data_IF_260005438889
#
_entry.id   IF_260005438889
#
_cell.length_a   1.000
_cell.length_b   1.000
_cell.length_c   1.000
_cell.angle_alpha   90.00
_cell.angle_beta   90.00
_cell.angle_gamma   90.00
#
_symmetry.space_group_name_H-M   'P 1'
#
loop_
_entity.id
_entity.type
_entity.pdbx_description
1 polymer ?
#
# COMPACT_ATOMS: atom_id res chain seq x y z
N UNK A 1 24.28 -3.04 -23.20
CA UNK A 1 24.32 -3.62 -22.17
C UNK A 1 24.09 -3.24 -21.13
N UNK A 2 22.06 -2.99 -20.53
CA UNK A 2 22.16 -2.25 -19.67
C UNK A 2 22.57 -3.04 -18.40
N UNK A 3 23.23 -1.89 -17.44
CA UNK A 3 23.30 -2.24 -15.58
C UNK A 3 22.55 -1.80 -15.23
N UNK A 4 21.48 -2.00 -14.53
CA UNK A 4 20.43 -1.71 -13.33
C UNK A 4 20.39 -2.56 -12.27
N UNK A 5 20.04 -2.44 -11.23
CA UNK A 5 19.18 -3.09 -10.42
C UNK A 5 18.09 -3.62 -10.45
N UNK A 6 17.29 -4.34 -10.22
CA UNK A 6 15.84 -4.62 -10.36
C UNK A 6 15.11 -3.80 -9.08
N UNK A 7 13.91 -3.43 -9.19
CA UNK A 7 13.83 -2.97 -7.70
C UNK A 7 12.05 -3.39 -8.02
N UNK A 8 11.78 -3.94 -6.67
CA UNK A 8 10.46 -4.69 -6.50
C UNK A 8 9.78 -3.48 -4.84
N UNK A 9 8.39 -3.57 -5.31
CA UNK A 9 7.56 -2.51 -4.33
C UNK A 9 8.33 -1.63 -4.33
N UNK A 10 8.95 -0.88 -4.81
CA UNK A 10 9.62 0.91 -5.28
C UNK A 10 10.61 1.21 -5.47
N UNK A 11 10.84 2.63 -5.25
CA UNK A 11 12.20 2.82 -5.65
C UNK A 11 12.48 4.03 -4.41
N UNK A 12 13.82 4.29 -4.42
CA UNK A 12 14.43 5.44 -3.18
C UNK A 12 13.41 6.80 -3.14
N UNK A 13 12.95 7.23 -2.41
CA UNK A 13 12.27 8.45 -2.71
C UNK A 13 12.54 9.36 -3.64
N UNK A 14 13.52 10.14 -3.52
CA UNK A 14 14.66 10.66 -4.52
C UNK A 14 14.72 10.83 -6.01
N UNK A 15 14.25 9.19 -6.30
CA UNK A 15 14.10 8.61 -7.39
C UNK A 15 13.36 9.31 -8.59
N UNK A 16 11.92 8.78 -7.33
CA UNK A 16 10.39 9.33 -7.92
C UNK A 16 10.55 10.72 -9.25
N UNK A 17 11.40 11.68 -8.05
CA UNK A 17 11.37 13.23 -9.28
C UNK A 17 11.93 12.88 -10.28
N UNK A 18 13.14 11.78 -10.65
CA UNK A 18 13.46 11.62 -11.92
C UNK A 18 12.90 10.48 -12.76
N UNK A 19 12.09 9.98 -12.48
CA UNK A 19 11.08 8.98 -13.26
C UNK A 19 10.71 9.15 -14.84
N UNK A 20 10.81 8.67 -15.79
CA UNK A 20 10.51 8.71 -17.11
C UNK A 20 8.74 9.14 -16.85
N UNK A 21 8.51 10.06 -17.71
CA UNK A 21 7.19 11.53 -17.74
C UNK A 21 6.33 10.34 -18.20
N UNK A 22 6.28 9.03 -18.69
CA UNK A 22 5.17 8.16 -18.33
C UNK A 22 4.67 7.46 -17.67
N UNK A 23 5.63 6.99 -16.38
CA UNK A 23 5.25 6.53 -15.76
C UNK A 23 4.47 7.34 -14.03
N UNK A 24 3.36 7.23 -13.87
CA UNK A 24 2.58 8.25 -13.05
C UNK A 24 3.11 7.89 -11.45
N UNK A 25 3.94 6.82 -10.95
CA UNK A 25 3.61 6.88 -9.73
C UNK A 25 4.69 7.72 -9.20
N UNK A 26 4.21 7.77 -8.02
CA UNK A 26 5.00 8.91 -7.05
C UNK A 26 5.47 8.61 -5.33
N UNK A 27 4.51 7.02 -5.44
CA UNK A 27 4.80 6.18 -4.34
C UNK A 27 5.42 4.87 -4.75
N UNK A 28 5.56 4.46 -3.03
CA UNK A 28 5.99 2.61 -3.93
C UNK A 28 4.43 1.81 -3.47
N UNK A 29 4.75 0.47 -4.12
CA UNK A 29 3.58 -0.54 -3.82
C UNK A 29 3.53 -0.21 -2.41
N UNK A 30 2.43 -0.83 -1.91
CA UNK A 30 1.94 -1.07 -0.31
C UNK A 30 1.24 -2.86 -0.54
N UNK A 31 1.63 -3.83 0.18
CA UNK A 31 0.51 -5.01 -0.12
C UNK A 31 0.94 -6.34 -0.33
N UNK A 32 0.48 -7.21 -1.20
CA UNK A 32 1.44 -8.56 -1.12
C UNK A 32 1.32 -8.86 -2.47
N UNK A 33 3.10 -9.35 -2.65
CA UNK A 33 3.46 -9.79 -4.00
C UNK A 33 3.59 -11.50 -3.97
N UNK A 34 3.05 -12.22 -4.68
CA UNK A 34 3.35 -13.43 -4.44
C UNK A 34 3.84 -14.12 -5.65
N UNK A 35 4.21 -15.13 -6.24
CA UNK A 35 3.80 -16.10 -7.19
C UNK A 35 5.26 -15.31 -8.35
N UNK A 36 6.67 -14.43 -7.90
CA UNK A 36 6.98 -13.68 -8.77
C UNK A 36 8.01 -14.36 -9.80
N UNK A 37 7.57 -14.37 -10.92
CA UNK A 37 9.01 -15.34 -11.68
C UNK A 37 9.30 -14.22 -12.64
N UNK A 38 10.51 -14.24 -12.87
CA UNK A 38 11.31 -13.08 -13.52
C UNK A 38 11.74 -13.95 -15.09
N UNK A 39 11.77 -13.91 -15.77
CA UNK A 39 11.93 -15.01 -16.94
C UNK A 39 12.41 -16.32 -16.84
N UNK A 40 11.66 -16.73 -15.87
CA UNK A 40 12.17 -18.67 -15.63
C UNK A 40 13.03 -18.72 -14.17
N UNK A 41 13.16 -17.53 -13.43
CA UNK A 41 13.72 -17.52 -12.42
C UNK A 41 12.72 -17.04 -11.14
N UNK A 42 12.44 -17.92 -10.04
CA UNK A 42 12.00 -17.89 -8.92
C UNK A 42 12.68 -17.34 -7.62
N UNK A 43 13.31 -15.69 -7.76
CA UNK A 43 13.58 -15.07 -6.60
C UNK A 43 12.53 -15.26 -5.32
N UNK A 44 14.12 -15.58 -4.27
CA UNK A 44 12.97 -14.93 -2.59
C UNK A 44 13.11 -13.70 -2.32
N UNK A 45 12.01 -12.83 -2.79
CA UNK A 45 12.05 -11.31 -2.55
C UNK A 45 12.84 -10.63 -1.03
N UNK A 46 12.93 -11.68 -0.44
CA UNK A 46 14.07 -11.55 1.35
C UNK A 46 15.39 -11.58 1.32
N UNK A 47 15.03 -12.80 0.75
CA UNK A 47 16.48 -13.70 1.24
C UNK A 47 17.30 -13.28 -0.13
N UNK A 48 16.85 -13.21 -1.25
CA UNK A 48 17.99 -12.90 -2.38
C UNK A 48 17.93 -11.30 -2.81
N UNK A 49 17.50 -10.60 -1.74
CA UNK A 49 17.12 -9.16 -2.45
C UNK A 49 18.75 -8.52 -1.49
N UNK A 50 19.46 -7.81 -2.27
CA UNK A 50 20.41 -6.98 -2.40
C UNK A 50 20.37 -5.89 -1.19
N UNK A 51 19.23 -4.98 -1.31
CA UNK A 51 18.76 -4.16 -0.16
C UNK A 51 17.17 -4.09 -0.01
N UNK A 52 16.99 -4.27 1.28
CA UNK A 52 15.64 -4.43 1.87
C UNK A 52 15.44 -3.00 2.33
N UNK A 53 14.36 -2.52 2.19
CA UNK A 53 13.92 -1.23 2.83
C UNK A 53 12.19 -0.60 2.87
N UNK A 54 12.09 -0.73 4.17
CA UNK A 54 10.73 -0.62 4.63
C UNK A 54 10.47 -1.85 5.24
N UNK A 55 9.27 -2.38 5.93
CA UNK A 55 8.84 -3.04 6.28
C UNK A 55 8.51 -4.29 5.28
N UNK A 56 9.16 -5.17 5.32
CA UNK A 56 8.90 -6.35 3.97
C UNK A 56 8.96 -7.60 5.02
N UNK A 57 7.45 -8.41 5.06
CA UNK A 57 7.44 -9.84 5.63
C UNK A 57 7.08 -10.71 5.11
N UNK A 58 7.41 -11.70 5.35
CA UNK A 58 6.90 -13.23 4.79
C UNK A 58 5.22 -13.09 4.59
N UNK A 59 4.83 -13.87 4.05
CA UNK A 59 2.93 -14.01 4.36
C UNK A 59 2.20 -12.89 3.69
N UNK A 60 0.79 -12.92 4.04
CA UNK A 60 0.42 -11.82 3.64
C UNK A 60 -1.14 -11.75 4.29
N UNK A 61 -0.74 -11.23 5.70
CA UNK A 61 -1.97 -11.03 6.88
C UNK A 61 -2.93 -10.31 6.61
N UNK A 62 -2.56 -9.19 5.67
CA UNK A 62 -3.19 -8.16 4.80
C UNK A 62 -3.33 -6.85 6.17
N UNK A 63 -4.48 -6.06 5.54
CA UNK A 63 -4.81 -5.38 6.73
C UNK A 63 -5.49 -5.55 8.50
N UNK A 64 -4.94 -5.56 9.11
CA UNK A 64 -5.46 -5.86 10.55
C UNK A 64 -6.99 -6.14 10.95
N UNK A 65 -7.42 -4.68 10.44
CA UNK A 65 -8.97 -4.54 10.10
C UNK A 65 -9.61 -4.22 9.22
N UNK A 66 -10.81 -5.34 8.70
CA UNK A 66 -11.36 -4.97 7.64
C UNK A 66 -12.69 -3.78 8.10
N UNK A 67 -13.19 -3.15 6.69
CA UNK A 67 -14.52 -2.59 7.16
C UNK A 67 -15.49 -3.55 7.01
N UNK A 68 -16.45 -3.16 8.14
CA UNK A 68 -17.54 -3.70 8.56
C UNK A 68 -18.60 -2.62 9.03
N UNK A 69 -19.98 -3.24 8.23
CA UNK A 69 -21.13 -2.23 8.73
C UNK A 69 -21.38 -1.45 9.84
N UNK A 70 -20.32 -1.61 10.90
CA UNK A 70 -20.37 -0.71 12.22
C UNK A 70 -18.59 0.01 12.19
N UNK A 71 -17.96 -0.08 10.92
CA UNK A 71 -16.69 0.75 11.07
C UNK A 71 -17.22 1.83 11.31
N UNK A 72 -17.99 2.36 10.47
CA UNK A 72 -18.80 3.84 10.46
C UNK A 72 -20.00 4.45 11.00
N UNK A 73 -20.40 5.26 11.62
CA UNK A 73 -21.34 5.98 12.11
C UNK A 73 -22.05 6.52 11.15
N UNK A 74 -23.35 6.94 11.63
CA UNK A 74 -24.28 7.74 10.79
C UNK A 74 -24.14 8.00 9.20
N UNK A 75 -23.75 6.43 8.84
CA UNK A 75 -24.09 6.48 7.33
C UNK A 75 -22.64 6.85 6.49
N UNK A 76 -21.32 6.98 7.23
CA UNK A 76 -20.29 7.37 6.85
C UNK A 76 -19.69 5.94 5.55
N UNK A 77 -18.77 6.45 4.90
CA UNK A 77 -18.10 5.33 3.78
C UNK A 77 -17.15 5.13 4.57
N UNK A 78 -17.41 3.73 4.89
CA UNK A 78 -16.03 3.15 5.50
C UNK A 78 -14.94 2.45 3.81
N UNK A 79 -13.86 3.44 4.29
CA UNK A 79 -12.59 3.09 3.00
C UNK A 79 -11.30 2.28 3.63
N UNK A 80 -11.65 1.36 2.84
CA UNK A 80 -10.51 -0.23 3.76
C UNK A 80 -9.08 0.81 2.92
N UNK A 81 -8.05 0.28 4.39
CA UNK A 81 -6.68 1.04 3.67
C UNK A 81 -5.47 -0.15 4.15
N UNK A 82 -4.61 -0.14 3.81
CA UNK A 82 -3.79 -1.41 4.06
C UNK A 82 -3.17 -1.08 5.68
N UNK A 83 -3.50 -0.38 6.40
CA UNK A 83 -3.29 -0.23 7.78
C UNK A 83 -4.49 -0.29 8.76
N UNK A 84 -5.20 -0.68 8.01
CA UNK A 84 -6.74 -0.04 8.74
C UNK A 84 -7.99 0.35 7.78
N UNK A 85 -8.65 1.02 8.37
CA UNK A 85 -9.55 1.80 7.36
C UNK A 85 -10.06 3.10 7.80
N UNK A 86 -10.72 3.68 7.12
CA UNK A 86 -10.94 5.45 7.64
C UNK A 86 -11.99 5.59 7.13
N UNK A 87 -12.88 6.36 7.32
CA UNK A 87 -14.40 6.96 7.62
C UNK A 87 -14.38 8.35 6.44
N UNK A 88 -15.05 8.08 5.57
CA UNK A 88 -15.37 9.59 4.90
C UNK A 88 -16.78 9.73 5.40
N UNK A 89 -16.64 11.14 5.93
CA UNK A 89 -17.98 11.81 6.77
C UNK A 89 -18.18 12.73 6.34
N UNK A 90 -17.99 13.39 4.41
CA UNK A 90 -18.23 14.40 3.98
C UNK A 90 -19.94 14.75 3.46
N UNK A 91 -20.70 13.25 3.46
CA UNK A 91 -21.72 13.33 3.31
C UNK A 91 -22.44 12.79 4.70
N UNK A 92 -21.94 13.11 5.82
CA UNK A 92 -22.95 13.12 6.76
C UNK A 92 -23.13 14.84 7.70
N UNK A 93 -23.85 14.63 8.92
CA UNK A 93 -23.83 15.67 9.93
C UNK A 93 -22.93 15.86 10.66
N UNK A 94 -22.44 14.75 10.75
CA UNK A 94 -21.01 14.23 11.53
C UNK A 94 -19.66 14.34 11.32
N UNK A 95 -18.64 14.54 11.75
CA UNK A 95 -17.09 13.83 12.06
C UNK A 95 -16.47 13.24 12.87
N UNK A 96 -14.87 13.28 13.02
CA UNK A 96 -14.59 12.32 13.98
C UNK A 96 -13.95 11.53 12.69
N UNK A 97 -12.51 10.68 13.56
CA UNK A 97 -12.20 9.38 12.45
C UNK A 97 -13.45 8.47 12.60
N UNK A 98 -14.53 8.47 13.29
CA UNK A 98 -15.35 7.08 12.89
C UNK A 98 -17.20 8.10 12.47
N UNK A 99 -17.27 8.92 12.06
CA UNK A 99 -18.50 9.82 11.73
C UNK A 99 -19.20 10.19 13.53
N UNK A 100 -18.59 9.99 14.55
CA UNK A 100 -19.68 10.18 15.82
C UNK A 100 -19.59 11.33 16.03
N UNK A 101 -19.18 12.39 15.96
CA UNK A 101 -18.32 13.53 16.10
C UNK A 101 -20.00 14.75 15.71
N UNK A 102 -20.87 15.44 16.36
CA UNK A 102 -21.64 16.32 15.93
C UNK A 102 -20.95 17.23 15.19
N UNK A 103 -21.14 17.71 14.20
CA UNK A 103 -20.96 19.09 13.94
C UNK A 103 -21.48 19.83 14.32
#
# INVERSE_FOLDING_TARGET
MWKGELYVGGVVKAMYGNLPKLIASRDGYQGCLASVDLNGRLPNLIADALHSVGQVERGCDGPSTTCTEESCYNQGVCLQQWEGFSCDCTMTSYGGSFCSDRK
#
